data_IF_462032899572
#
_entry.id   IF_462032899572
#
_cell.length_a   1.000
_cell.length_b   1.000
_cell.length_c   1.000
_cell.angle_alpha   90.00
_cell.angle_beta   90.00
_cell.angle_gamma   90.00
#
_symmetry.space_group_name_H-M   'P 1'
#
loop_
_entity.id
_entity.type
_entity.pdbx_description
1 polymer ?
#
# COMPACT_ATOMS: atom_id res chain seq x y z
N UNK A 1 40.28 -36.46 17.51
CA UNK A 1 38.64 -36.05 17.60
C UNK A 1 38.56 -35.08 16.04
N UNK A 2 38.40 -35.90 14.86
CA UNK A 2 38.29 -34.94 13.56
C UNK A 2 36.32 -34.99 13.68
N UNK A 3 36.22 -33.56 13.73
CA UNK A 3 35.20 -32.92 13.65
C UNK A 3 34.81 -32.89 11.85
N UNK A 4 33.95 -34.17 11.79
CA UNK A 4 33.50 -34.20 10.11
C UNK A 4 32.70 -32.85 9.98
N UNK A 5 33.05 -31.79 9.04
CA UNK A 5 31.89 -30.81 8.67
C UNK A 5 31.02 -31.37 7.69
N UNK A 6 29.64 -31.62 8.20
CA UNK A 6 28.57 -32.13 7.19
C UNK A 6 28.30 -30.44 6.27
N UNK A 7 28.79 -30.97 5.21
CA UNK A 7 28.80 -29.72 4.38
C UNK A 7 27.36 -29.76 3.79
N UNK A 8 26.55 -29.26 4.00
CA UNK A 8 24.83 -28.84 3.86
C UNK A 8 24.73 -28.04 2.84
N UNK A 9 24.40 -28.11 1.45
CA UNK A 9 23.71 -27.54 0.68
C UNK A 9 22.78 -26.91 1.28
N UNK A 10 22.42 -25.90 0.78
CA UNK A 10 21.68 -25.31 0.48
C UNK A 10 20.74 -24.77 -0.54
N UNK A 11 19.39 -24.88 -0.85
CA UNK A 11 18.72 -23.97 -1.89
C UNK A 11 17.92 -23.06 -1.44
N UNK A 12 18.66 -21.70 -2.25
CA UNK A 12 18.01 -20.24 -2.16
C UNK A 12 17.01 -20.04 -3.00
N UNK A 13 16.18 -19.48 -2.40
CA UNK A 13 14.87 -19.08 -3.76
C UNK A 13 14.75 -17.47 -3.07
N UNK A 14 14.75 -16.40 -4.30
CA UNK A 14 14.52 -15.44 -4.04
C UNK A 14 13.12 -15.16 -4.99
N UNK A 15 12.08 -14.57 -4.07
CA UNK A 15 10.84 -15.20 -4.05
C UNK A 15 9.75 -14.02 -4.48
N UNK A 16 10.77 -12.69 -4.23
CA UNK A 16 10.00 -11.07 -4.32
C UNK A 16 10.87 -9.88 -3.31
N UNK A 17 11.29 -8.75 -4.11
CA UNK A 17 11.17 -7.43 -3.51
C UNK A 17 10.32 -6.28 -3.17
N UNK A 18 10.60 -6.02 -1.96
CA UNK A 18 9.34 -5.32 -1.17
C UNK A 18 10.36 -3.94 -0.91
N UNK A 19 9.30 -2.85 -1.24
CA UNK A 19 9.92 -1.90 -0.16
C UNK A 19 9.12 -0.02 -1.03
N UNK A 20 9.79 0.75 -0.93
CA UNK A 20 8.49 1.90 -0.79
C UNK A 20 8.89 2.20 -2.58
N UNK A 21 7.79 3.10 -3.42
CA UNK A 21 7.53 3.01 -4.53
C UNK A 21 8.92 4.08 -4.74
N UNK A 22 9.82 4.53 -4.54
CA UNK A 22 11.03 5.39 -5.20
C UNK A 22 12.33 4.43 -5.18
N UNK A 23 12.11 3.06 -4.36
CA UNK A 23 13.21 2.12 -4.41
C UNK A 23 12.56 0.88 -5.30
N UNK A 24 11.43 0.76 -5.96
CA UNK A 24 10.90 -0.21 -6.25
C UNK A 24 10.57 -0.21 -7.74
N UNK A 25 11.05 1.36 -7.99
CA UNK A 25 10.91 1.86 -9.53
C UNK A 25 12.33 1.99 -10.03
N UNK A 26 13.08 2.21 -9.00
CA UNK A 26 14.54 1.34 -9.60
C UNK A 26 14.97 0.32 -10.08
N UNK A 27 14.65 -0.34 -8.91
CA UNK A 27 14.98 -1.65 -9.40
C UNK A 27 14.27 -1.91 -10.32
N UNK A 28 13.16 -1.83 -10.55
CA UNK A 28 11.98 -2.71 -11.67
C UNK A 28 12.66 -2.01 -13.06
N UNK A 29 13.29 -0.74 -12.87
CA UNK A 29 13.56 0.26 -14.06
C UNK A 29 12.09 0.55 -15.16
N UNK A 30 11.64 1.27 -14.30
CA UNK A 30 10.15 1.63 -14.24
C UNK A 30 9.95 2.88 -13.99
N UNK A 31 9.05 3.91 -14.74
CA UNK A 31 8.72 5.42 -14.38
C UNK A 31 8.14 5.69 -12.83
N UNK A 32 8.44 6.26 -12.20
CA UNK A 32 7.72 6.86 -10.45
C UNK A 32 6.29 7.20 -10.99
N UNK A 33 5.93 7.20 -9.49
CA UNK A 33 4.61 7.48 -9.52
C UNK A 33 4.02 8.37 -9.72
N UNK A 34 4.61 9.74 -10.52
CA UNK A 34 4.10 11.06 -11.16
C UNK A 34 4.01 11.14 -12.92
N UNK A 35 4.32 9.64 -13.50
CA UNK A 35 4.58 9.31 -14.57
C UNK A 35 3.19 8.53 -15.29
N UNK A 36 3.26 8.68 -16.43
CA UNK A 36 1.73 8.54 -17.00
C UNK A 36 1.48 7.26 -16.76
N UNK A 37 2.04 5.92 -16.71
CA UNK A 37 2.00 4.79 -16.45
C UNK A 37 3.02 3.82 -15.91
N UNK A 38 2.96 4.34 -14.28
CA UNK A 38 3.85 4.10 -13.23
C UNK A 38 3.22 2.80 -12.55
N UNK A 39 2.24 2.19 -12.66
CA UNK A 39 1.78 0.80 -11.68
C UNK A 39 2.91 -0.18 -13.01
N UNK A 40 3.31 -1.08 -11.51
CA UNK A 40 3.74 -2.69 -11.92
C UNK A 40 2.98 -3.63 -12.82
N UNK A 41 1.26 -3.33 -12.00
CA UNK A 41 0.87 -4.29 -12.59
C UNK A 41 -0.65 -4.37 -13.35
N UNK A 42 -0.67 -2.50 -14.06
CA UNK A 42 -1.40 -2.71 -15.27
C UNK A 42 -1.41 -1.30 -15.79
N UNK A 43 -1.71 -1.09 -17.07
CA UNK A 43 -1.41 0.29 -17.85
C UNK A 43 -2.26 1.22 -17.43
N UNK A 44 -2.60 1.22 -16.50
CA UNK A 44 -3.68 2.60 -15.74
C UNK A 44 -2.64 3.93 -16.10
N UNK A 45 -3.37 4.56 -16.57
CA UNK A 45 -2.99 5.89 -17.66
C UNK A 45 -3.44 6.72 -16.67
N UNK A 46 -2.17 8.11 -15.70
CA UNK A 46 -2.58 8.99 -15.01
C UNK A 46 -2.75 10.08 -16.14
N UNK A 47 -3.65 11.14 -15.46
CA UNK A 47 -4.11 12.45 -16.31
C UNK A 47 -3.96 13.75 -15.51
N UNK A 48 -3.13 14.73 -16.05
CA UNK A 48 -2.15 15.53 -15.55
C UNK A 48 -3.10 16.65 -14.91
N UNK A 49 -3.26 16.59 -14.01
CA UNK A 49 -3.57 18.24 -12.99
C UNK A 49 -3.19 19.40 -12.92
N UNK A 50 -3.51 20.50 -13.72
CA UNK A 50 -2.73 21.60 -13.79
C UNK A 50 -2.50 22.23 -12.45
N UNK A 51 -3.26 22.21 -11.75
CA UNK A 51 -3.29 22.94 -10.31
C UNK A 51 -4.27 21.93 -9.37
N UNK A 52 -3.01 21.35 -8.77
CA UNK A 52 -2.24 21.62 -8.13
C UNK A 52 -1.28 20.67 -9.43
N UNK A 53 0.05 21.33 -9.28
CA UNK A 53 0.80 20.35 -10.65
C UNK A 53 0.91 19.39 -10.16
N UNK A 54 0.01 18.10 -10.38
CA UNK A 54 0.43 16.49 -9.89
C UNK A 54 -0.55 15.74 -10.99
N UNK A 55 0.13 14.38 -10.96
CA UNK A 55 -0.47 12.86 -11.54
C UNK A 55 -1.37 12.60 -11.20
N UNK A 56 -2.89 12.58 -11.58
CA UNK A 56 -3.82 11.41 -10.89
C UNK A 56 -4.08 10.27 -11.60
N UNK A 57 -4.57 9.38 -11.13
CA UNK A 57 -5.08 7.90 -11.24
C UNK A 57 -6.88 7.92 -11.38
N UNK A 58 -7.63 8.58 -11.35
CA UNK A 58 -9.12 8.39 -11.88
C UNK A 58 -9.45 6.91 -11.79
N UNK A 59 -10.21 6.33 -11.37
CA UNK A 59 -10.89 4.89 -11.29
C UNK A 59 -11.47 4.69 -12.33
N UNK A 60 -10.62 3.68 -13.06
CA UNK A 60 -11.23 3.32 -14.08
C UNK A 60 -11.62 1.54 -14.31
N UNK A 61 -12.95 1.38 -14.69
CA UNK A 61 -13.53 -0.17 -14.21
C UNK A 61 -12.76 -1.44 -14.92
N UNK A 62 -12.01 -0.90 -16.19
CA UNK A 62 -11.33 -1.66 -16.95
C UNK A 62 -9.68 -1.33 -17.21
N UNK A 63 -8.87 -2.10 -16.61
CA UNK A 63 -7.55 -2.00 -16.98
C UNK A 63 -6.67 -2.96 -17.07
N UNK A 64 -6.07 -2.86 -18.58
CA UNK A 64 -5.27 -3.95 -18.61
C UNK A 64 -3.96 -4.64 -17.79
N UNK A 65 -4.12 -5.82 -17.38
CA UNK A 65 -3.31 -6.63 -16.04
C UNK A 65 -2.54 -6.51 -17.32
N UNK A 66 -0.68 -6.52 -16.76
CA UNK A 66 0.45 -6.76 -17.28
C UNK A 66 0.67 -8.06 -17.02
N UNK A 67 0.62 -8.51 -17.97
CA UNK A 67 0.96 -10.28 -17.78
C UNK A 67 2.44 -10.43 -18.01
N UNK A 68 3.32 -11.64 -17.24
CA UNK A 68 4.83 -11.64 -17.36
C UNK A 68 5.18 -11.68 -18.68
N UNK A 69 4.74 -11.98 -19.75
CA UNK A 69 4.63 -11.37 -21.23
C UNK A 69 4.93 -10.74 -21.55
N UNK A 70 4.22 -9.41 -21.07
CA UNK A 70 3.44 -8.44 -21.75
C UNK A 70 4.44 -7.51 -20.93
N UNK A 71 4.61 -7.74 -19.47
CA UNK A 71 5.86 -7.11 -19.18
C UNK A 71 7.20 -7.24 -19.43
N UNK A 72 7.73 -8.54 -19.71
CA UNK A 72 8.81 -8.33 -20.35
C UNK A 72 9.36 -8.04 -21.92
N UNK A 73 8.08 -7.61 -22.36
CA UNK A 73 7.84 -7.25 -24.00
C UNK A 73 8.11 -6.08 -23.95
N UNK A 74 7.59 -5.51 -23.46
CA UNK A 74 8.20 -3.74 -22.74
C UNK A 74 8.95 -3.76 -22.42
N UNK A 75 9.56 -4.45 -21.35
CA UNK A 75 10.98 -4.26 -21.13
C UNK A 75 11.61 -3.87 -21.93
N UNK A 76 12.03 -4.92 -22.59
CA UNK A 76 13.13 -5.38 -23.70
C UNK A 76 12.31 -4.21 -24.81
N UNK A 77 11.43 -3.62 -25.56
CA UNK A 77 11.38 -2.70 -26.57
C UNK A 77 12.03 -1.34 -25.79
N UNK A 78 11.52 -1.15 -24.10
CA UNK A 78 12.01 0.00 -23.67
C UNK A 78 13.67 0.06 -24.11
N UNK A 79 14.19 -1.03 -23.44
CA UNK A 79 15.70 -1.08 -23.78
C UNK A 79 16.11 -0.62 -25.20
N UNK A 80 15.60 -1.56 -26.14
CA UNK A 80 16.25 -1.23 -27.72
C UNK A 80 15.93 -0.01 -28.00
N UNK A 81 14.21 0.45 -28.08
CA UNK A 81 14.62 2.23 -28.39
C UNK A 81 14.69 2.97 -27.28
N UNK A 82 15.33 2.68 -26.59
CA UNK A 82 15.58 3.89 -25.11
C UNK A 82 14.95 5.16 -25.18
N UNK A 83 13.53 4.52 -24.99
CA UNK A 83 12.31 5.27 -24.89
C UNK A 83 11.38 4.51 -23.91
N UNK A 84 10.04 5.20 -23.38
CA UNK A 84 9.15 4.53 -22.11
C UNK A 84 7.89 4.26 -23.37
N UNK A 85 7.86 3.11 -22.86
CA UNK A 85 7.01 1.64 -23.50
C UNK A 85 6.16 1.30 -22.07
N UNK A 86 4.72 2.09 -22.04
CA UNK A 86 4.27 1.71 -20.87
C UNK A 86 4.47 1.76 -19.47
N UNK A 87 5.48 2.50 -19.43
CA UNK A 87 6.00 2.95 -18.05
C UNK A 87 7.22 2.18 -17.87
N UNK A 88 7.57 1.46 -18.78
CA UNK A 88 9.21 1.34 -18.89
C UNK A 88 10.42 1.47 -19.59
N UNK A 89 11.28 1.78 -18.50
CA UNK A 89 12.61 2.44 -19.42
C UNK A 89 13.69 1.67 -19.68
N UNK A 90 13.35 -0.08 -19.26
CA UNK A 90 14.48 -0.66 -20.12
C UNK A 90 13.97 -2.46 -19.26
N UNK A 91 15.19 -2.87 -18.82
CA UNK A 91 14.97 -4.61 -18.65
C UNK A 91 15.09 -3.78 -16.96
N UNK A 92 14.80 -4.78 -16.04
CA UNK A 92 14.65 -4.87 -14.68
C UNK A 92 15.86 -5.46 -13.95
N UNK A 93 16.64 -5.05 -13.25
CA UNK A 93 17.57 -5.73 -12.45
C UNK A 93 17.01 -7.32 -11.50
N UNK A 94 15.95 -6.72 -11.56
CA UNK A 94 15.51 -8.02 -10.64
C UNK A 94 14.69 -9.08 -11.74
N UNK A 95 14.99 -8.86 -13.03
CA UNK A 95 14.34 -9.97 -13.56
C UNK A 95 15.75 -11.41 -13.69
N UNK A 96 16.73 -11.38 -13.33
CA UNK A 96 17.76 -12.42 -13.48
C UNK A 96 18.09 -12.67 -11.94
N UNK A 97 17.64 -12.41 -10.78
CA UNK A 97 17.81 -12.26 -9.63
C UNK A 97 16.39 -12.80 -8.94
N UNK A 98 15.32 -12.80 -9.31
CA UNK A 98 13.68 -13.49 -8.69
C UNK A 98 13.53 -14.76 -9.42
N UNK A 99 13.01 -15.70 -8.66
CA UNK A 99 12.17 -17.22 -8.91
C UNK A 99 10.87 -16.63 -9.42
N UNK A 100 10.23 -15.55 -9.09
CA UNK A 100 9.22 -15.10 -9.24
C UNK A 100 9.23 -14.49 -10.49
N UNK A 101 8.50 -14.13 -11.59
CA UNK A 101 8.67 -13.75 -13.06
C UNK A 101 8.19 -12.06 -12.25
N UNK A 102 8.36 -11.15 -13.06
CA UNK A 102 8.01 -9.62 -13.13
C UNK A 102 6.33 -9.56 -13.69
N UNK A 103 5.56 -8.91 -13.13
CA UNK A 103 5.67 -7.86 -11.92
C UNK A 103 5.49 -9.03 -10.16
N UNK A 104 5.18 -9.94 -10.34
CA UNK A 104 4.57 -10.50 -9.56
C UNK A 104 5.72 -10.73 -8.47
N UNK A 105 6.51 -10.73 -8.45
CA UNK A 105 8.04 -10.19 -7.65
C UNK A 105 7.90 -9.04 -6.94
N UNK A 106 6.74 -8.14 -7.20
CA UNK A 106 7.13 -6.58 -7.05
C UNK A 106 6.08 -7.07 -5.52
N UNK A 107 6.27 -6.69 -4.45
CA UNK A 107 6.10 -6.69 -3.31
C UNK A 107 5.34 -4.93 -3.39
N UNK A 108 3.83 -4.85 -3.25
CA UNK A 108 3.63 -3.72 -2.77
C UNK A 108 3.70 -3.53 -1.03
N UNK A 109 4.67 -2.75 -0.24
CA UNK A 109 3.89 -2.85 0.68
C UNK A 109 3.38 -1.88 1.56
N UNK A 110 2.59 -2.47 2.52
CA UNK A 110 1.44 -1.93 2.81
C UNK A 110 1.11 -0.57 4.15
N UNK A 111 2.75 -1.02 4.08
CA UNK A 111 3.26 -0.15 5.52
C UNK A 111 3.38 1.48 5.13
N UNK A 112 4.12 1.53 3.44
CA UNK A 112 4.65 2.57 2.95
C UNK A 112 3.06 2.89 2.78
N UNK A 113 2.57 2.23 1.65
CA UNK A 113 0.85 2.46 0.55
C UNK A 113 -0.08 3.21 1.57
N UNK A 114 0.11 2.24 2.24
CA UNK A 114 -1.67 1.77 2.71
C UNK A 114 -1.53 2.68 4.16
N UNK A 115 -0.88 2.58 4.92
CA UNK A 115 -0.93 3.35 6.27
C UNK A 115 -0.15 4.93 6.30
N UNK A 116 1.23 4.77 5.87
CA UNK A 116 2.03 6.31 5.49
C UNK A 116 1.43 7.20 4.98
N UNK A 117 0.93 6.42 3.65
CA UNK A 117 0.61 7.47 2.41
C UNK A 117 -0.77 7.73 2.70
N UNK A 118 -1.30 6.45 2.14
CA UNK A 118 -2.75 6.91 2.22
C UNK A 118 -3.68 7.15 3.22
N UNK A 119 -3.67 6.09 4.30
CA UNK A 119 -4.49 6.65 5.42
C UNK A 119 -4.07 7.66 5.76
N UNK A 120 -2.91 7.93 6.06
CA UNK A 120 -2.35 9.47 7.05
C UNK A 120 -3.06 10.25 6.24
N UNK A 121 -2.91 10.62 5.04
CA UNK A 121 -3.32 12.00 4.17
C UNK A 121 -5.13 11.89 4.40
N UNK A 122 -5.73 10.89 4.32
CA UNK A 122 -7.44 10.75 4.61
C UNK A 122 -7.49 11.37 6.00
N UNK A 123 -6.85 10.39 6.75
CA UNK A 123 -6.98 11.21 8.21
C UNK A 123 -6.80 13.07 8.37
N UNK A 124 -5.70 13.27 7.54
CA UNK A 124 -5.22 14.74 7.71
C UNK A 124 -6.57 15.81 7.08
N UNK A 125 -7.35 15.45 6.20
CA UNK A 125 -8.13 15.29 5.99
C UNK A 125 -9.72 15.56 6.70
N UNK A 126 -9.72 14.27 7.46
CA UNK A 126 -11.13 14.35 8.04
C UNK A 126 -10.67 14.91 9.14
N UNK A 127 -9.82 15.31 10.01
CA UNK A 127 -9.28 16.21 10.93
C UNK A 127 -9.55 17.46 10.31
N UNK A 128 -9.02 17.77 9.45
CA UNK A 128 -8.86 19.62 8.98
C UNK A 128 -10.64 19.57 8.79
N UNK A 129 -11.18 18.77 8.29
CA UNK A 129 -12.69 19.20 8.37
C UNK A 129 -13.33 18.90 9.86
N UNK A 130 -12.87 18.75 10.81
CA UNK A 130 -13.72 18.47 12.19
C UNK A 130 -12.95 20.37 12.84
N UNK A 131 -14.16 20.58 13.76
CA UNK A 131 -14.19 22.03 14.90
C UNK A 131 -12.95 21.62 15.64
N UNK A 132 -11.75 23.08 16.18
CA UNK A 132 -11.01 22.30 16.76
C UNK A 132 -11.17 21.47 17.98
N UNK A 133 -12.46 22.03 18.79
CA UNK A 133 -13.15 21.37 19.71
C UNK A 133 -12.99 19.74 19.95
N UNK A 134 -13.41 19.35 18.86
CA UNK A 134 -14.20 18.08 18.50
C UNK A 134 -12.42 17.60 17.94
N UNK A 135 -11.41 18.13 17.20
CA UNK A 135 -10.62 17.54 17.31
C UNK A 135 -9.66 16.79 18.73
N UNK A 136 -9.80 18.09 19.55
CA UNK A 136 -8.87 17.79 20.87
C UNK A 136 -10.09 17.13 21.67
N UNK A 137 -11.50 16.51 21.38
CA UNK A 137 -11.90 15.69 22.07
C UNK A 137 -11.36 14.07 21.91
N UNK A 138 -11.48 13.92 20.50
CA UNK A 138 -10.82 12.94 19.26
C UNK A 138 -9.37 12.35 20.33
N UNK A 139 -8.43 13.86 20.14
CA UNK A 139 -7.12 13.35 20.68
C UNK A 139 -6.92 12.80 22.03
N UNK A 140 -7.92 13.18 22.85
CA UNK A 140 -8.09 12.94 24.14
C UNK A 140 -8.44 11.42 24.41
N UNK A 141 -9.34 11.30 23.78
CA UNK A 141 -9.85 9.97 23.43
C UNK A 141 -8.96 9.01 23.10
N UNK A 142 -7.86 9.36 21.54
CA UNK A 142 -7.23 8.36 21.55
C UNK A 142 -6.09 8.23 22.42
N UNK A 143 -5.65 9.19 22.79
CA UNK A 143 -4.63 9.05 24.48
C UNK A 143 -4.72 7.93 25.06
N UNK A 144 -6.12 7.94 25.42
CA UNK A 144 -6.78 7.22 26.76
C UNK A 144 -6.75 5.89 26.42
N UNK A 145 -7.02 5.53 25.22
CA UNK A 145 -7.19 4.13 24.78
C UNK A 145 -6.19 3.20 25.36
N UNK A 146 -7.03 2.02 25.85
CA UNK A 146 -5.97 1.31 26.16
C UNK A 146 -6.05 0.01 25.57
N UNK A 147 -5.16 -0.46 25.58
CA UNK A 147 -4.79 -1.48 24.45
C UNK A 147 -4.05 -2.79 25.26
N UNK A 148 -3.94 -4.02 24.84
CA UNK A 148 -3.70 -5.37 25.60
C UNK A 148 -1.88 -4.67 25.47
N UNK A 149 -1.24 -5.50 26.47
CA UNK A 149 0.01 -5.26 27.34
C UNK A 149 1.52 -5.58 25.82
N UNK A 150 0.90 -6.36 24.92
CA UNK A 150 1.69 -6.50 23.91
C UNK A 150 1.59 -5.80 22.72
N UNK A 151 0.75 -4.76 22.99
CA UNK A 151 1.09 -3.38 22.01
C UNK A 151 1.97 -2.63 22.74
N UNK A 152 3.24 -2.49 21.88
CA UNK A 152 4.09 -1.36 22.64
C UNK A 152 3.57 -0.17 21.84
N UNK A 153 3.96 0.76 22.70
CA UNK A 153 3.56 2.10 22.40
C UNK A 153 2.42 2.34 22.34
N UNK A 154 1.90 3.93 22.94
CA UNK A 154 0.71 4.44 23.18
C UNK A 154 -0.05 5.04 21.51
N UNK A 155 -1.14 5.58 21.80
CA UNK A 155 -1.64 6.07 20.54
C UNK A 155 -1.49 7.67 20.83
N UNK A 156 -1.11 8.78 20.03
CA UNK A 156 -0.75 9.84 19.69
C UNK A 156 -1.69 10.30 19.24
N UNK A 157 -2.40 11.68 19.55
CA UNK A 157 -3.12 12.86 19.35
C UNK A 157 -3.33 12.93 17.58
N UNK A 158 -3.94 13.32 17.37
CA UNK A 158 -4.02 13.96 15.68
C UNK A 158 -3.29 14.72 15.61
N UNK A 159 -3.20 15.84 15.87
CA UNK A 159 -1.83 16.71 16.05
C UNK A 159 -0.29 16.32 15.78
N UNK A 160 -0.41 15.19 16.43
CA UNK A 160 1.21 14.99 16.18
C UNK A 160 1.76 13.90 15.15
N UNK A 161 0.47 13.84 14.11
CA UNK A 161 0.62 12.86 12.82
C UNK A 161 1.70 12.99 12.15
N UNK A 162 2.44 13.88 12.31
CA UNK A 162 4.12 14.79 11.13
C UNK A 162 4.48 13.27 12.03
N UNK A 163 4.47 13.03 13.37
CA UNK A 163 5.66 12.18 13.93
C UNK A 163 5.06 10.58 13.93
N UNK A 164 3.72 10.72 13.79
CA UNK A 164 3.05 9.24 14.02
C UNK A 164 4.14 8.08 13.17
N UNK A 165 4.30 6.89 13.56
CA UNK A 165 4.78 5.79 13.52
C UNK A 165 3.91 5.26 12.87
N UNK A 166 4.46 4.50 11.63
CA UNK A 166 3.95 3.40 10.95
C UNK A 166 2.95 2.53 11.86
N UNK A 167 3.18 2.37 12.85
CA UNK A 167 2.43 1.08 13.68
C UNK A 167 1.56 1.69 14.57
N UNK A 168 1.42 2.99 15.36
CA UNK A 168 0.43 3.98 15.60
C UNK A 168 -0.39 4.04 14.43
N UNK A 169 -0.53 3.83 12.91
CA UNK A 169 -0.86 4.41 12.00
C UNK A 169 -1.74 3.24 11.70
N UNK A 170 -1.39 2.01 12.15
CA UNK A 170 -2.27 0.28 11.74
C UNK A 170 -2.73 0.54 13.38
N UNK A 171 -2.20 0.72 14.25
CA UNK A 171 -3.05 0.84 15.67
C UNK A 171 -4.82 1.45 15.55
N UNK A 172 -4.60 2.58 14.99
CA UNK A 172 -5.49 3.52 14.24
C UNK A 172 -6.37 2.99 13.34
N UNK A 173 -6.43 2.54 12.65
CA UNK A 173 -6.69 2.07 11.24
C UNK A 173 -7.87 0.43 11.75
N UNK A 174 -6.82 0.06 12.75
CA UNK A 174 -7.50 -1.24 12.97
C UNK A 174 -8.47 -1.19 13.95
N UNK A 175 -8.41 -0.81 15.02
CA UNK A 175 -8.94 -0.20 16.38
C UNK A 175 -9.71 0.75 17.23
N UNK A 176 -8.39 2.26 15.78
CA UNK A 176 -8.95 3.34 16.51
C UNK A 176 -9.67 4.31 16.07
N UNK A 177 -10.10 4.10 14.32
CA UNK A 177 -10.57 5.35 13.79
C UNK A 177 -11.74 5.22 13.80
N UNK A 178 -12.90 3.75 13.89
CA UNK A 178 -14.30 3.92 13.84
C UNK A 178 -14.72 4.18 15.09
N UNK A 179 -14.34 3.74 16.20
CA UNK A 179 -14.63 4.00 17.75
C UNK A 179 -14.65 5.57 18.24
N UNK A 180 -13.27 6.07 17.34
CA UNK A 180 -13.35 7.16 18.28
C UNK A 180 -13.74 8.72 17.00
N UNK A 181 -13.99 8.26 15.35
CA UNK A 181 -14.79 9.08 14.46
C UNK A 181 -15.99 9.02 14.46
N UNK A 182 -16.74 8.28 14.71
CA UNK A 182 -18.05 7.69 14.00
C UNK A 182 -18.86 8.24 14.72
N UNK A 183 -18.98 9.48 15.71
CA UNK A 183 -19.74 10.29 15.88
C UNK A 183 -19.74 11.28 15.56
N UNK A 184 -18.44 11.96 14.56
CA UNK A 184 -18.54 13.16 14.12
C UNK A 184 -18.18 13.14 12.55
N UNK A 185 -18.70 12.11 12.29
CA UNK A 185 -18.94 11.85 10.81
C UNK A 185 -20.41 11.39 10.58
N UNK A 186 -20.41 11.98 8.91
CA UNK A 186 -21.68 11.30 8.57
C UNK A 186 -21.90 10.12 8.23
N UNK A 187 -23.63 9.37 8.39
CA UNK A 187 -23.03 7.73 7.77
C UNK A 187 -22.36 7.60 6.84
N UNK A 188 -22.33 8.16 5.71
CA UNK A 188 -22.05 8.35 4.37
C UNK A 188 -20.54 7.72 4.31
N UNK A 189 -19.71 9.07 5.06
CA UNK A 189 -18.56 9.40 5.01
C UNK A 189 -17.83 8.05 6.38
N UNK A 190 -18.71 7.38 6.84
CA UNK A 190 -18.48 6.36 8.22
C UNK A 190 -18.18 5.54 7.11
N UNK A 191 -19.41 4.50 6.47
CA UNK A 191 -19.15 3.54 5.48
C UNK A 191 -18.59 3.97 4.50
N UNK A 192 -18.34 4.74 3.61
CA UNK A 192 -17.25 5.09 2.92
C UNK A 192 -15.78 4.68 3.19
N UNK A 193 -14.97 5.30 4.42
CA UNK A 193 -14.19 5.17 5.18
C UNK A 193 -13.99 3.13 5.46
N UNK A 194 -15.03 2.85 6.00
CA UNK A 194 -15.33 1.32 6.69
C UNK A 194 -15.07 0.57 5.13
N UNK A 195 -15.42 1.21 4.31
CA UNK A 195 -14.66 -0.02 2.99
C UNK A 195 -13.71 -0.19 3.18
N UNK A 196 -12.42 0.76 2.75
CA UNK A 196 -11.08 0.85 3.27
C UNK A 196 -10.81 0.04 4.71
N UNK A 197 -11.08 0.16 5.62
CA UNK A 197 -10.49 -0.28 7.22
C UNK A 197 -11.32 -2.01 6.93
N UNK A 198 -11.92 -2.04 6.58
CA UNK A 198 -12.40 -3.33 6.09
C UNK A 198 -11.90 -4.52 5.25
N UNK A 199 -11.51 -3.91 4.01
CA UNK A 199 -10.81 -4.58 3.02
C UNK A 199 -9.42 -4.86 3.15
N UNK A 200 -8.57 -3.59 4.18
CA UNK A 200 -7.23 -3.83 4.67
C UNK A 200 -7.57 -4.53 6.00
N UNK A 201 -8.48 -5.24 6.94
CA UNK A 201 -8.68 -5.73 7.81
C UNK A 201 -8.89 -7.42 7.26
N UNK A 202 -9.59 -7.50 5.99
CA UNK A 202 -9.78 -9.01 5.54
C UNK A 202 -8.15 -8.98 4.82
N UNK A 203 -7.43 -9.08 4.45
CA UNK A 203 -6.10 -9.12 3.96
C UNK A 203 -5.05 -8.92 4.84
N UNK A 204 -5.07 -8.39 6.00
CA UNK A 204 -3.90 -8.18 7.20
C UNK A 204 -4.01 -9.70 7.66
N UNK A 205 -4.62 -10.53 8.08
CA UNK A 205 -4.65 -11.97 8.51
C UNK A 205 -4.69 -12.99 7.54
N UNK A 206 -4.85 -13.88 7.99
CA UNK A 206 -4.75 -15.34 7.29
C UNK A 206 -6.28 -15.24 7.20
N UNK A 207 -6.33 -16.40 6.09
CA UNK A 207 -7.73 -16.07 5.40
C UNK A 207 -8.78 -16.87 6.60
N UNK A 208 -9.84 -15.14 6.46
CA UNK A 208 -11.15 -15.51 7.28
C UNK A 208 -12.56 -16.35 6.90
N UNK A 209 -12.27 -16.32 5.47
CA UNK A 209 -13.42 -16.25 4.53
C UNK A 209 -13.07 -17.23 3.32
N UNK A 210 -11.29 -18.19 3.62
CA UNK A 210 -11.06 -19.20 3.07
C UNK A 210 -10.80 -18.16 1.54
N UNK A 211 -10.52 -18.95 0.46
CA UNK A 211 -10.69 -18.55 -1.07
C UNK A 211 -11.63 -16.64 -1.17
N UNK A 212 -12.98 -16.91 -0.61
CA UNK A 212 -13.08 -15.54 -1.17
C UNK A 212 -12.99 -14.69 -0.22
N UNK A 213 -12.22 -14.82 0.97
CA UNK A 213 -11.56 -13.39 1.54
C UNK A 213 -11.08 -12.17 0.63
N UNK A 214 -10.17 -12.70 -0.22
CA UNK A 214 -9.23 -11.64 -1.25
C UNK A 214 -10.37 -11.30 -2.10
N UNK A 215 -11.10 -12.00 -2.81
CA UNK A 215 -12.06 -11.43 -3.60
C UNK A 215 -12.86 -9.96 -3.05
N UNK A 216 -13.69 -10.39 -1.89
CA UNK A 216 -14.49 -9.71 -0.81
C UNK A 216 -13.64 -8.37 -0.18
N UNK A 217 -12.44 -8.46 -0.03
CA UNK A 217 -11.27 -7.28 -0.21
C UNK A 217 -11.27 -6.92 -1.23
N UNK A 218 -10.95 -7.32 -2.70
CA UNK A 218 -11.16 -6.28 -3.77
C UNK A 218 -12.27 -5.72 -4.36
N UNK A 219 -13.46 -6.32 -4.10
CA UNK A 219 -14.90 -5.63 -4.31
C UNK A 219 -14.41 -3.93 -3.16
N UNK A 220 -14.69 -4.41 -1.99
CA UNK A 220 -14.33 -3.20 -1.26
C UNK A 220 -13.14 -1.97 -1.97
N UNK A 221 -12.24 -2.66 -2.11
CA UNK A 221 -11.23 -1.54 -2.45
C UNK A 221 -11.74 -0.61 -3.94
N UNK A 222 -12.56 -2.01 -4.55
CA UNK A 222 -12.94 -1.34 -5.83
C UNK A 222 -14.12 -0.47 -5.73
N UNK A 223 -15.15 -0.69 -4.63
CA UNK A 223 -16.12 0.23 -4.29
C UNK A 223 -15.63 1.97 -4.24
N UNK A 224 -14.23 1.26 -2.77
CA UNK A 224 -13.90 2.72 -2.47
C UNK A 224 -13.11 3.63 -3.02
N UNK A 225 -12.47 2.75 -4.17
CA UNK A 225 -11.60 3.71 -5.45
C UNK A 225 -12.86 4.60 -6.26
N UNK A 226 -13.70 4.14 -6.84
CA UNK A 226 -14.94 4.43 -7.39
C UNK A 226 -15.56 5.56 -7.00
N UNK A 227 -15.49 5.49 -5.52
CA UNK A 227 -16.62 6.88 -4.64
C UNK A 227 -15.28 7.70 -4.16
N UNK A 228 -14.26 7.68 -4.00
CA UNK A 228 -12.98 8.16 -3.79
C UNK A 228 -13.25 9.62 -3.99
N UNK A 229 -13.75 9.84 -5.11
CA UNK A 229 -13.56 11.37 -5.68
C UNK A 229 -14.65 12.11 -4.94
N UNK A 230 -15.66 11.17 -4.42
CA UNK A 230 -16.96 12.22 -3.37
C UNK A 230 -16.54 12.94 -2.41
N UNK A 231 -15.63 11.88 -1.91
CA UNK A 231 -14.73 12.77 -0.40
C UNK A 231 -13.18 13.18 -0.40
N UNK A 232 -12.71 12.62 -1.37
CA UNK A 232 -10.95 12.93 -1.70
C UNK A 232 -10.23 12.39 -2.65
N UNK A 233 -11.13 13.78 -3.85
CA UNK A 233 -10.99 14.45 -5.01
C UNK A 233 -9.39 14.29 -5.34
N UNK A 234 -8.88 14.94 -4.69
CA UNK A 234 -7.95 15.17 -4.59
C UNK A 234 -6.59 14.17 -4.52
N UNK A 235 -6.80 13.10 -3.54
CA UNK A 235 -6.04 12.51 -2.86
C UNK A 235 -6.23 10.69 -4.57
N UNK A 236 -6.76 11.18 -5.44
CA UNK A 236 -6.91 10.19 -6.07
C UNK A 236 -5.24 9.67 -6.85
N UNK A 237 -3.76 9.85 -6.24
CA UNK A 237 -3.06 9.09 -6.26
C UNK A 237 -2.45 8.04 -6.87
N UNK A 238 -1.23 7.72 -7.47
CA UNK A 238 -0.99 6.44 -7.43
C UNK A 238 -0.81 5.12 -6.38
N UNK A 239 -0.62 5.81 -5.19
CA UNK A 239 -1.14 4.89 -4.07
C UNK A 239 -2.54 4.55 -3.64
N UNK A 240 -3.77 5.24 -3.92
CA UNK A 240 -4.78 4.74 -3.56
C UNK A 240 -4.75 3.77 -4.99
N UNK A 241 -4.47 3.58 -6.23
CA UNK A 241 -4.41 2.90 -6.97
C UNK A 241 -3.80 1.43 -6.90
N UNK A 242 -2.93 1.16 -6.08
CA UNK A 242 -1.80 0.07 -5.60
C UNK A 242 -2.83 -0.67 -4.75
N UNK A 243 -4.01 -0.51 -3.91
CA UNK A 243 -4.71 -1.24 -3.16
C UNK A 243 -5.41 -1.64 -4.61
N UNK A 244 -6.24 -1.75 -5.82
CA UNK A 244 -6.40 -2.59 -6.58
C UNK A 244 -5.72 -3.81 -6.65
N UNK A 245 -4.09 -4.26 -6.24
CA UNK A 245 -3.82 -5.14 -6.91
C UNK A 245 -3.39 -5.91 -5.27
N UNK A 246 -3.98 -4.93 -4.37
CA UNK A 246 -4.12 -6.15 -2.82
C UNK A 246 -4.39 -7.46 -3.00
N UNK A 247 -5.34 -7.90 -3.99
CA UNK A 247 -5.85 -9.09 -3.69
C UNK A 247 -5.02 -9.84 -4.35
N UNK A 248 -4.17 -9.98 -5.77
CA UNK A 248 -3.34 -10.36 -6.48
C UNK A 248 -1.69 -10.82 -5.28
N UNK A 249 -1.88 -9.30 -5.00
CA UNK A 249 -0.48 -9.71 -3.47
C UNK A 249 -0.59 -11.18 -2.45
N UNK A 250 -1.97 -10.52 -1.79
CA UNK A 250 -2.39 -11.48 -0.89
C UNK A 250 -2.57 -12.89 -1.52
N UNK A 251 -3.15 -13.20 -2.94
CA UNK A 251 -2.79 -14.77 -3.58
C UNK A 251 -1.37 -15.32 -3.47
N UNK A 252 -0.61 -14.58 -3.76
CA UNK A 252 0.55 -14.74 -4.27
C UNK A 252 1.32 -14.87 -2.94
N UNK A 253 1.35 -14.11 -2.14
CA UNK A 253 2.59 -13.77 -1.02
C UNK A 253 1.85 -13.93 0.35
N UNK A 254 0.61 -14.18 0.33
CA UNK A 254 -0.05 -14.23 1.78
C UNK A 254 -0.18 -13.09 2.38
N UNK A 255 -0.92 -13.00 3.72
CA UNK A 255 -1.07 -11.68 4.49
C UNK A 255 -0.74 -10.96 4.49
N UNK A 256 -0.93 -9.35 4.36
CA UNK A 256 -0.39 -8.13 4.75
C UNK A 256 0.37 -8.23 5.80
N UNK A 257 -0.01 -8.48 6.60
CA UNK A 257 0.78 -9.19 8.23
C UNK A 257 2.34 -9.60 7.96
N UNK A 258 2.07 -10.40 6.99
CA UNK A 258 3.68 -11.21 6.61
C UNK A 258 4.14 -10.58 5.91
N UNK A 259 3.72 -9.33 4.46
CA UNK A 259 4.48 -8.72 3.52
C UNK A 259 4.58 -7.37 4.02
N UNK A 260 5.81 -7.09 5.00
CA UNK A 260 5.86 -5.72 5.00
C UNK A 260 7.43 -5.44 5.36
N UNK A 261 7.40 -4.17 6.00
CA UNK A 261 8.90 -3.32 6.06
C UNK A 261 8.80 -3.28 7.71
N UNK A 262 8.04 -3.87 8.16
CA UNK A 262 8.39 -3.14 9.76
C UNK A 262 9.29 -3.36 10.43
N UNK A 263 9.92 -4.65 10.27
CA UNK A 263 11.25 -5.45 10.76
C UNK A 263 12.52 -4.44 10.20
N UNK A 264 12.35 -4.08 9.08
CA UNK A 264 13.86 -3.22 8.40
C UNK A 264 13.21 -1.81 8.75
N UNK A 265 12.80 -1.32 9.11
CA UNK A 265 12.57 0.17 9.39
C UNK A 265 13.19 0.20 10.67
N UNK A 266 12.87 -0.89 11.71
CA UNK A 266 13.12 -0.61 13.46
C UNK A 266 14.52 -0.83 12.94
N UNK A 267 15.37 -1.66 12.19
CA UNK A 267 17.12 -1.79 12.18
C UNK A 267 17.54 -0.73 11.76
N UNK A 268 16.96 0.24 10.66
CA UNK A 268 17.38 1.50 9.83
C UNK A 268 17.92 2.28 11.02
N UNK A 269 16.91 2.57 11.62
CA UNK A 269 17.35 3.49 13.08
C UNK A 269 18.69 2.82 13.92
N UNK A 270 19.21 1.75 13.76
CA UNK A 270 20.30 1.67 14.70
C UNK A 270 21.70 1.98 13.53
N UNK A 271 21.81 2.01 12.44
CA UNK A 271 22.55 2.37 11.77
C UNK A 271 22.81 4.13 11.37
#
# INVERSE_FOLDING_TARGET
>A
FEVERIQQSFNIKVYGCIGDSPALKLMSNMIGHNGYYPCYYCDIKGVHIRKPRKRQYPYTPTNNCRTVNSFYVHSREAQLKSQNIFGHLGISILEDVLDVPLPHGIIIDYAHASLLRHFRDVIRVVASSLAPAVRQRIDDSLIKQRFPHFFHRKMRGVQDFSFIKTIELKKLLLYGFIPHFMNYLTTDQLCFISLFTIGIRLLHADSVFNHTTSVTANNLFRQYYADHHKYFSHLANFVLHLHQHFQVLYDCHGPLSSINTFAQEDFIGYI
#
